data_IF_842288690722
#
_entry.id   IF_842288690722
#
_cell.length_a   1.000
_cell.length_b   1.000
_cell.length_c   1.000
_cell.angle_alpha   90.00
_cell.angle_beta   90.00
_cell.angle_gamma   90.00
#
_symmetry.space_group_name_H-M   'P 1'
#
loop_
_entity.id
_entity.type
_entity.pdbx_description
1 polymer ?
#
# COMPACT_ATOMS: atom_id res chain seq x y z
N UNK A 1 -55.91 -3.34 2.57
CA UNK A 1 -54.64 -2.20 2.97
C UNK A 1 -53.71 -3.08 3.40
N UNK A 2 -52.73 -3.36 2.50
CA UNK A 2 -51.32 -3.86 3.46
C UNK A 2 -50.63 -2.73 3.86
N UNK A 3 -50.12 -2.56 4.89
CA UNK A 3 -48.74 -2.04 5.20
C UNK A 3 -47.80 -2.20 5.28
N UNK A 4 -46.94 -1.64 4.00
CA UNK A 4 -45.11 -2.16 4.46
C UNK A 4 -45.14 -1.48 4.87
N UNK A 5 -43.76 -2.03 6.08
CA UNK A 5 -43.05 -1.50 6.83
C UNK A 5 -41.80 -1.61 6.53
N UNK A 6 -41.64 0.08 6.21
CA UNK A 6 -40.09 0.26 5.49
C UNK A 6 -38.96 0.14 6.18
N UNK A 7 -37.62 -1.34 6.47
CA UNK A 7 -37.16 -1.71 7.12
C UNK A 7 -35.86 -0.73 6.69
N UNK A 8 -35.65 -0.08 8.18
CA UNK A 8 -34.94 0.70 8.21
C UNK A 8 -32.96 0.00 7.85
N UNK A 9 -32.65 0.03 6.82
CA UNK A 9 -31.69 -0.20 6.17
C UNK A 9 -30.18 0.00 7.46
N UNK A 10 -30.23 -1.27 7.95
CA UNK A 10 -29.36 -1.64 8.96
C UNK A 10 -27.74 -1.11 8.29
N UNK A 11 -27.06 -0.50 8.65
CA UNK A 11 -25.42 0.16 8.48
C UNK A 11 -24.80 -1.45 8.58
N UNK A 12 -23.53 -1.82 7.83
CA UNK A 12 -22.72 -3.04 7.74
C UNK A 12 -21.83 -2.55 8.99
N UNK A 13 -21.88 -3.03 9.83
CA UNK A 13 -20.92 -3.04 11.24
C UNK A 13 -19.78 -2.73 11.13
N UNK A 14 -18.85 -3.66 9.94
CA UNK A 14 -17.60 -2.59 9.35
C UNK A 14 -17.19 -1.15 8.96
N UNK A 15 -18.16 -0.54 8.53
CA UNK A 15 -18.49 0.78 8.01
C UNK A 15 -18.71 2.08 9.56
N UNK A 16 -19.46 0.96 10.67
CA UNK A 16 -20.02 1.77 12.06
C UNK A 16 -18.41 1.73 12.78
N UNK A 17 -17.35 0.48 12.84
CA UNK A 17 -16.77 0.79 13.58
C UNK A 17 -15.77 1.72 13.03
N UNK A 18 -15.11 2.00 11.51
CA UNK A 18 -14.26 3.06 11.23
C UNK A 18 -14.85 4.23 11.53
N UNK A 19 -16.17 4.64 11.70
CA UNK A 19 -16.78 6.34 12.24
C UNK A 19 -16.34 5.98 13.59
N UNK A 20 -16.97 4.62 14.66
CA UNK A 20 -16.23 5.01 16.22
C UNK A 20 -14.64 5.33 16.26
N UNK A 21 -13.62 4.64 15.11
CA UNK A 21 -12.56 4.71 15.32
C UNK A 21 -11.75 6.14 15.06
N UNK A 22 -12.47 6.76 13.82
CA UNK A 22 -12.24 8.56 13.60
C UNK A 22 -12.65 8.86 14.47
N UNK A 23 -13.70 8.85 15.61
CA UNK A 23 -14.25 9.80 16.31
C UNK A 23 -13.31 9.81 18.01
N UNK A 24 -13.06 8.82 18.14
CA UNK A 24 -12.04 8.68 18.96
C UNK A 24 -10.32 8.90 18.61
N UNK A 25 -9.95 9.26 17.40
CA UNK A 25 -8.65 9.84 17.08
C UNK A 25 -8.99 11.65 16.99
N UNK A 26 -10.26 11.64 16.91
CA UNK A 26 -10.52 13.58 17.00
C UNK A 26 -10.72 13.77 18.58
N UNK A 27 -10.96 13.39 19.31
CA UNK A 27 -11.29 13.58 20.41
C UNK A 27 -10.37 13.23 21.65
N UNK A 28 -9.07 12.51 21.00
CA UNK A 28 -7.72 12.45 21.61
C UNK A 28 -6.92 13.94 20.83
N UNK A 29 -7.57 14.65 19.86
CA UNK A 29 -6.18 16.15 19.72
C UNK A 29 -7.09 17.74 20.23
N UNK A 30 -8.21 17.04 21.07
CA UNK A 30 -8.59 18.74 21.45
C UNK A 30 -8.97 18.48 23.03
N UNK A 31 -7.64 19.58 23.61
CA UNK A 31 -7.27 20.30 24.35
C UNK A 31 -6.58 21.37 23.63
N UNK A 32 -7.86 22.40 23.16
CA UNK A 32 -7.27 23.68 23.62
C UNK A 32 -8.42 24.28 22.61
N UNK A 33 -9.31 25.16 23.49
CA UNK A 33 -10.67 26.27 23.03
C UNK A 33 -11.78 25.38 22.68
N UNK A 34 -13.03 26.18 23.59
CA UNK A 34 -14.27 25.73 23.45
C UNK A 34 -14.93 26.07 21.97
N UNK A 35 -15.83 25.03 21.72
CA UNK A 35 -16.89 26.07 20.03
C UNK A 35 -17.78 25.80 21.32
N UNK A 36 -19.12 26.89 21.54
CA UNK A 36 -20.37 26.45 21.66
C UNK A 36 -21.21 25.47 20.32
N UNK A 37 -22.11 25.11 20.21
CA UNK A 37 -22.55 24.72 19.02
C UNK A 37 -22.25 24.19 18.09
N UNK A 38 -21.25 23.40 18.28
CA UNK A 38 -21.26 22.22 17.47
C UNK A 38 -21.88 21.02 16.96
N UNK A 39 -22.68 20.85 18.00
CA UNK A 39 -23.34 19.52 18.24
C UNK A 39 -25.38 19.53 17.75
N UNK A 40 -25.20 20.57 16.74
CA UNK A 40 -26.54 20.62 16.95
C UNK A 40 -26.62 20.16 14.85
N UNK A 41 -26.02 20.75 13.71
CA UNK A 41 -25.67 20.41 12.67
C UNK A 41 -24.96 19.26 11.87
N UNK A 42 -24.59 18.15 12.74
CA UNK A 42 -24.24 16.69 12.59
C UNK A 42 -24.85 15.91 11.95
N UNK A 43 -26.34 16.49 11.91
CA UNK A 43 -26.99 15.33 11.75
C UNK A 43 -27.57 16.57 10.65
N UNK A 44 -27.55 17.11 9.75
CA UNK A 44 -27.73 17.85 8.54
C UNK A 44 -27.39 17.03 7.65
N UNK A 45 -28.62 16.59 6.18
CA UNK A 45 -27.76 15.81 5.59
C UNK A 45 -27.11 16.81 4.51
N UNK A 46 -26.96 17.91 4.47
CA UNK A 46 -26.07 19.45 3.90
C UNK A 46 -24.97 19.23 4.07
N UNK A 47 -24.27 18.22 5.49
CA UNK A 47 -22.79 18.18 6.33
C UNK A 47 -22.44 16.62 5.47
N UNK A 48 -23.10 15.47 5.40
CA UNK A 48 -22.72 14.40 4.58
C UNK A 48 -22.36 14.49 3.16
N UNK A 49 -23.12 15.69 2.54
CA UNK A 49 -23.12 16.31 1.21
C UNK A 49 -21.93 16.59 1.24
N UNK A 50 -21.68 17.84 2.13
CA UNK A 50 -20.45 18.72 1.55
C UNK A 50 -18.82 17.88 1.99
N UNK A 51 -19.11 16.83 2.86
CA UNK A 51 -17.69 15.40 3.34
C UNK A 51 -17.95 14.57 1.63
N UNK A 52 -19.24 14.24 1.32
CA UNK A 52 -18.96 13.40 -0.07
C UNK A 52 -18.57 14.10 -0.87
N UNK A 53 -18.77 15.39 -1.29
CA UNK A 53 -18.73 16.46 -2.31
C UNK A 53 -17.50 16.79 -2.63
N UNK A 54 -16.33 16.67 -1.53
CA UNK A 54 -14.81 16.41 -0.96
C UNK A 54 -14.21 15.51 -1.43
N UNK A 55 -14.87 14.55 -1.86
CA UNK A 55 -14.21 12.97 -1.67
C UNK A 55 -13.78 12.28 -3.23
N UNK A 56 -14.83 12.76 -3.78
CA UNK A 56 -14.70 12.03 -5.23
C UNK A 56 -14.18 13.08 -6.10
N UNK A 57 -13.42 12.81 -6.92
CA UNK A 57 -12.59 13.77 -7.75
C UNK A 57 -13.45 13.44 -9.05
N UNK A 58 -14.61 14.23 -9.92
CA UNK A 58 -15.51 13.98 -11.09
C UNK A 58 -14.58 13.25 -12.26
N UNK A 59 -13.20 14.44 -12.41
CA UNK A 59 -12.20 13.94 -13.19
C UNK A 59 -11.88 12.53 -13.68
N UNK A 60 -12.13 11.79 -12.16
CA UNK A 60 -11.40 10.55 -11.77
C UNK A 60 -12.29 9.63 -12.34
N UNK A 61 -13.55 10.02 -11.45
CA UNK A 61 -14.65 9.47 -12.39
C UNK A 61 -15.33 9.19 -13.91
N UNK A 62 -15.02 10.41 -14.28
CA UNK A 62 -15.15 10.63 -15.72
C UNK A 62 -14.11 9.53 -16.50
N UNK A 63 -12.61 9.65 -16.00
CA UNK A 63 -11.72 8.82 -16.34
C UNK A 63 -11.79 7.01 -16.70
N UNK A 64 -12.15 6.62 -15.07
CA UNK A 64 -12.46 5.32 -15.18
C UNK A 64 -13.78 5.15 -15.90
N UNK A 65 -14.76 5.42 -16.02
CA UNK A 65 -16.62 5.44 -17.04
C UNK A 65 -16.38 5.98 -18.32
N UNK A 66 -15.49 6.57 -18.65
CA UNK A 66 -14.79 7.18 -19.85
C UNK A 66 -14.01 5.43 -20.58
N UNK A 67 -13.35 5.09 -20.07
CA UNK A 67 -12.50 3.83 -19.79
C UNK A 67 -13.57 2.25 -20.21
N UNK A 68 -14.37 2.69 -19.34
CA UNK A 68 -14.82 1.73 -19.22
C UNK A 68 -16.33 1.37 -20.44
N UNK A 69 -16.81 2.27 -20.50
CA UNK A 69 -17.73 2.63 -21.94
C UNK A 69 -16.93 2.49 -23.22
N UNK A 70 -15.99 2.59 -23.43
CA UNK A 70 -14.94 3.01 -24.86
C UNK A 70 -14.48 1.74 -25.05
N UNK A 71 -13.79 1.29 -23.95
CA UNK A 71 -13.32 -0.18 -23.81
C UNK A 71 -11.81 0.14 -25.19
N UNK A 72 -11.54 1.70 -25.11
CA UNK A 72 -10.30 1.87 -26.09
C UNK A 72 -9.29 2.17 -25.47
N UNK A 73 -8.19 2.36 -25.81
CA UNK A 73 -6.91 2.86 -25.50
C UNK A 73 -6.96 4.07 -25.84
N UNK A 74 -5.85 5.39 -25.61
CA UNK A 74 -5.81 6.34 -25.69
C UNK A 74 -4.86 6.13 -27.35
N UNK A 75 -5.53 7.19 -28.09
CA UNK A 75 -4.21 7.46 -29.02
C UNK A 75 -3.01 7.64 -29.00
N UNK A 76 -2.25 6.36 -29.42
CA UNK A 76 -1.02 6.42 -29.59
C UNK A 76 -0.23 7.62 -30.17
N UNK A 77 -0.64 8.35 -31.24
CA UNK A 77 -0.26 9.27 -31.52
C UNK A 77 -0.79 10.75 -30.55
N UNK A 78 0.33 11.44 -30.17
CA UNK A 78 0.21 13.12 -29.82
C UNK A 78 -0.54 14.31 -30.40
N UNK A 79 -1.45 13.84 -31.21
CA UNK A 79 -2.96 15.47 -31.67
C UNK A 79 -3.25 15.59 -30.25
N UNK A 80 -2.99 16.28 -29.79
CA UNK A 80 -3.31 17.38 -28.27
C UNK A 80 -4.99 17.26 -28.62
N UNK A 81 -5.77 16.80 -27.58
CA UNK A 81 -7.45 16.75 -27.66
C UNK A 81 -7.81 17.51 -27.09
N UNK A 82 -8.07 18.67 -27.87
CA UNK A 82 -8.71 20.43 -26.65
C UNK A 82 -10.26 19.92 -26.67
N UNK A 83 -10.97 20.12 -25.37
CA UNK A 83 -11.91 20.99 -25.52
C UNK A 83 -12.22 22.43 -25.56
N UNK A 84 -13.63 22.25 -25.95
CA UNK A 84 -14.22 23.78 -25.97
C UNK A 84 -14.25 24.89 -24.85
N UNK A 85 -13.81 24.44 -23.66
CA UNK A 85 -13.77 24.44 -22.39
C UNK A 85 -12.70 24.13 -21.69
N UNK A 86 -12.25 24.91 -20.48
CA UNK A 86 -11.41 24.69 -19.65
C UNK A 86 -12.00 23.86 -18.37
N UNK A 87 -11.39 23.34 -17.35
CA UNK A 87 -11.44 22.14 -16.85
C UNK A 87 -10.49 22.37 -15.66
N UNK A 88 -11.05 22.77 -14.27
CA UNK A 88 -9.57 23.01 -13.43
C UNK A 88 -10.25 22.15 -12.42
N UNK A 89 -8.69 21.47 -11.37
CA UNK A 89 -8.98 20.11 -10.77
C UNK A 89 -8.40 20.24 -9.55
N UNK A 90 -8.84 19.83 -8.48
CA UNK A 90 -7.96 20.48 -7.50
C UNK A 90 -7.82 18.85 -6.06
N UNK A 91 -7.66 18.25 -7.13
CA UNK A 91 -6.95 16.42 -6.20
C UNK A 91 -5.65 16.13 -6.59
N UNK A 92 -5.50 15.69 -5.40
CA UNK A 92 -4.36 14.68 -4.89
C UNK A 92 -4.70 13.13 -6.06
N UNK A 93 -3.86 13.23 -7.16
CA UNK A 93 -4.25 12.34 -8.14
C UNK A 93 -3.32 11.03 -7.80
N UNK A 94 -2.60 10.92 -7.52
CA UNK A 94 -1.01 9.66 -7.00
C UNK A 94 -2.17 8.24 -7.34
N UNK A 95 -2.64 7.87 -6.14
CA UNK A 95 -2.95 6.46 -5.63
C UNK A 95 -3.83 6.18 -7.00
N UNK A 96 -5.45 6.77 -7.07
CA UNK A 96 -5.85 6.10 -8.54
C UNK A 96 -5.63 6.30 -9.72
N UNK A 97 -4.89 7.16 -10.44
CA UNK A 97 -3.99 7.21 -11.36
C UNK A 97 -2.91 5.57 -11.65
N UNK A 98 -2.61 5.26 -10.68
CA UNK A 98 -2.01 4.22 -10.97
C UNK A 98 -2.70 2.82 -10.76
N UNK A 99 -4.13 2.56 -10.42
CA UNK A 99 -4.96 1.85 -10.62
C UNK A 99 -5.46 1.67 -11.73
N UNK A 100 -5.63 3.23 -12.59
CA UNK A 100 -6.08 3.55 -14.02
C UNK A 100 -5.15 3.15 -15.06
N UNK A 101 -3.71 3.40 -14.30
CA UNK A 101 -2.42 2.80 -15.86
C UNK A 101 -2.58 1.01 -15.10
N UNK A 102 -3.27 0.84 -14.49
CA UNK A 102 -2.90 -0.66 -14.36
C UNK A 102 -4.10 -1.19 -14.98
N UNK A 103 -5.66 -0.70 -14.96
CA UNK A 103 -6.61 -0.96 -16.00
C UNK A 103 -5.67 -0.75 -17.74
N UNK A 104 -5.54 0.26 -17.86
CA UNK A 104 -4.90 0.79 -19.18
C UNK A 104 -3.96 -0.31 -19.89
N UNK A 105 -2.90 -0.95 -19.01
CA UNK A 105 -2.26 -1.66 -19.15
C UNK A 105 -2.81 -3.20 -19.48
N UNK A 106 -4.19 -3.84 -18.36
CA UNK A 106 -4.51 -5.08 -18.79
C UNK A 106 -5.43 -4.62 -20.27
N UNK A 107 -5.99 -4.09 -20.65
CA UNK A 107 -6.72 -3.36 -21.91
C UNK A 107 -5.62 -3.48 -23.02
N UNK A 108 -4.54 -3.30 -22.78
CA UNK A 108 -3.10 -3.50 -23.82
C UNK A 108 -2.93 -4.49 -24.41
N UNK A 109 -2.56 -5.09 -23.17
CA UNK A 109 -2.23 -6.93 -23.08
C UNK A 109 -3.33 -7.75 -23.90
N UNK A 110 -4.30 -7.24 -23.82
CA UNK A 110 -5.70 -8.08 -24.63
C UNK A 110 -5.56 -7.43 -25.85
N UNK A 111 -5.62 -6.50 -26.14
CA UNK A 111 -5.60 -5.57 -27.29
C UNK A 111 -4.11 -6.25 -28.25
N UNK A 112 -2.91 -6.53 -27.77
CA UNK A 112 -1.99 -7.09 -28.55
C UNK A 112 -1.43 -8.15 -27.78
N UNK A 113 -2.05 -9.41 -28.02
CA UNK A 113 -1.38 -10.59 -27.52
C UNK A 113 -0.29 -10.90 -27.89
N UNK A 114 0.49 -11.48 -26.90
CA UNK A 114 1.98 -11.96 -26.70
C UNK A 114 1.93 -13.09 -27.84
N UNK A 115 3.15 -12.48 -29.29
CA UNK A 115 3.21 -13.39 -30.21
C UNK A 115 3.95 -14.97 -29.83
N UNK A 116 3.64 -15.57 -30.66
CA UNK A 116 4.16 -16.89 -30.43
C UNK A 116 5.48 -17.08 -31.01
N UNK A 117 6.28 -16.60 -32.28
CA UNK A 117 7.22 -16.77 -32.48
C UNK A 117 8.14 -15.70 -32.06
N UNK A 118 9.25 -15.96 -31.82
CA UNK A 118 10.56 -15.15 -30.61
C UNK A 118 10.59 -14.11 -31.71
N UNK A 119 11.11 -13.94 -33.18
CA UNK A 119 11.03 -13.02 -33.96
C UNK A 119 10.15 -11.74 -33.65
N UNK A 120 8.85 -12.03 -33.38
CA UNK A 120 7.83 -11.25 -33.68
C UNK A 120 8.24 -10.91 -31.86
N UNK A 121 8.40 -11.18 -31.09
CA UNK A 121 9.11 -10.66 -29.23
C UNK A 121 9.52 -9.49 -29.52
N UNK A 122 10.26 -9.20 -30.09
CA UNK A 122 10.85 -8.15 -30.09
C UNK A 122 10.05 -6.74 -30.26
N UNK A 123 9.38 -7.32 -31.53
CA UNK A 123 8.48 -5.53 -31.81
C UNK A 123 7.51 -5.70 -30.94
N UNK A 124 6.85 -6.95 -30.12
CA UNK A 124 5.77 -6.74 -28.82
C UNK A 124 6.41 -6.16 -28.20
N UNK A 125 7.79 -6.00 -27.88
CA UNK A 125 8.20 -5.39 -26.22
C UNK A 125 8.37 -4.07 -26.68
N UNK A 126 8.85 -3.38 -27.89
CA UNK A 126 9.07 -2.38 -28.53
C UNK A 126 7.75 -1.23 -28.28
N UNK A 127 6.78 -2.31 -28.73
CA UNK A 127 5.18 -1.87 -28.53
C UNK A 127 4.75 -1.32 -27.06
N UNK A 128 5.16 -2.70 -26.39
CA UNK A 128 4.72 -2.54 -25.29
C UNK A 128 5.84 -1.18 -24.13
N UNK A 129 6.52 -1.08 -24.39
CA UNK A 129 8.05 -0.30 -23.67
C UNK A 129 7.30 1.06 -24.12
N UNK A 130 7.24 1.40 -24.95
CA UNK A 130 6.77 2.37 -26.16
C UNK A 130 5.43 2.97 -24.90
N UNK A 131 4.63 2.13 -25.07
CA UNK A 131 2.98 2.18 -24.38
C UNK A 131 3.49 2.79 -22.94
N UNK A 132 3.68 1.79 -22.22
CA UNK A 132 4.30 2.06 -20.74
C UNK A 132 5.18 3.57 -20.65
N UNK A 133 6.01 3.72 -21.53
CA UNK A 133 6.49 4.93 -20.99
C UNK A 133 5.78 6.11 -21.58
N UNK A 134 4.52 5.79 -22.65
CA UNK A 134 3.33 7.07 -22.37
C UNK A 134 2.69 7.51 -21.26
N UNK A 135 2.39 6.21 -20.23
CA UNK A 135 1.43 6.01 -18.97
C UNK A 135 2.53 6.76 -18.43
N UNK A 136 3.81 7.03 -18.45
CA UNK A 136 4.59 7.84 -17.20
C UNK A 136 4.72 9.38 -18.36
N UNK A 137 4.86 9.63 -18.88
CA UNK A 137 4.70 10.94 -19.76
C UNK A 137 3.54 11.97 -19.23
N UNK A 138 3.56 12.89 -18.68
CA UNK A 138 2.47 13.60 -17.99
C UNK A 138 2.24 14.53 -19.07
N UNK A 139 2.85 15.23 -20.28
CA UNK A 139 2.16 16.01 -21.28
C UNK A 139 1.28 14.81 -22.02
N UNK A 140 1.36 13.62 -22.56
CA UNK A 140 0.57 12.18 -22.65
C UNK A 140 -0.54 12.17 -22.25
N UNK A 141 -0.35 12.06 -20.57
CA UNK A 141 -1.27 11.98 -19.54
C UNK A 141 -2.30 13.04 -19.55
N UNK A 142 -2.15 14.36 -20.02
CA UNK A 142 -2.90 15.64 -19.53
C UNK A 142 -3.46 16.17 -20.99
N UNK A 143 -2.82 15.79 -22.32
CA UNK A 143 -2.96 16.56 -23.51
C UNK A 143 -3.89 15.48 -24.05
N UNK A 144 -3.91 13.87 -23.99
CA UNK A 144 -4.49 13.06 -24.72
C UNK A 144 -5.37 11.62 -24.24
N UNK A 145 -4.46 11.59 -22.94
CA UNK A 145 -5.31 10.35 -22.07
C UNK A 145 -6.64 10.68 -21.34
N UNK A 146 -5.91 11.95 -20.90
CA UNK A 146 -7.51 12.58 -19.77
C UNK A 146 -8.79 13.09 -20.70
N UNK A 147 -8.50 14.18 -21.30
CA UNK A 147 -9.19 14.32 -22.66
C UNK A 147 -9.71 13.06 -23.44
N UNK A 148 -9.08 12.69 -24.26
CA UNK A 148 -9.75 10.93 -24.43
C UNK A 148 -10.78 10.38 -23.90
N UNK A 149 -10.62 10.05 -22.37
CA UNK A 149 -11.50 9.70 -21.85
C UNK A 149 -12.48 10.33 -21.32
N UNK A 150 -12.83 11.44 -21.25
CA UNK A 150 -13.42 12.78 -20.50
C UNK A 150 -14.43 13.05 -21.87
N UNK A 151 -14.03 12.68 -23.17
CA UNK A 151 -14.79 12.84 -24.41
C UNK A 151 -15.71 11.38 -24.61
N UNK A 152 -15.21 10.47 -24.31
CA UNK A 152 -16.18 8.89 -23.71
C UNK A 152 -17.14 8.54 -22.80
N UNK A 153 -16.62 9.66 -21.92
CA UNK A 153 -17.57 9.87 -20.97
C UNK A 153 -18.86 10.39 -21.24
N UNK A 154 -18.71 12.03 -22.11
CA UNK A 154 -19.73 12.98 -22.40
C UNK A 154 -20.39 12.41 -23.11
N UNK A 155 -21.26 12.25 -23.23
CA UNK A 155 -22.38 11.47 -23.89
C UNK A 155 -23.36 12.47 -24.84
N UNK A 156 -23.01 12.08 -26.18
CA UNK A 156 -23.31 13.29 -27.12
C UNK A 156 -24.54 14.11 -26.78
N UNK A 157 -25.25 13.40 -25.83
CA UNK A 157 -26.92 14.30 -25.56
C UNK A 157 -26.77 15.37 -24.31
N UNK A 158 -26.14 16.79 -24.92
CA UNK A 158 -25.34 17.44 -23.98
C UNK A 158 -26.43 17.86 -22.62
N UNK A 159 -27.42 18.15 -22.32
CA UNK A 159 -28.34 18.12 -20.93
C UNK A 159 -28.00 16.73 -20.00
N UNK A 160 -27.76 15.56 -20.58
CA UNK A 160 -28.29 14.13 -20.03
C UNK A 160 -26.88 13.47 -19.88
N UNK A 161 -25.22 14.12 -20.23
CA UNK A 161 -23.95 13.43 -20.65
C UNK A 161 -23.85 13.73 -18.87
N UNK A 162 -23.19 12.16 -18.95
CA UNK A 162 -22.62 11.60 -17.54
C UNK A 162 -21.83 12.80 -17.00
N UNK A 163 -20.40 13.51 -17.72
CA UNK A 163 -19.69 14.80 -17.41
C UNK A 163 -20.71 15.73 -17.16
N UNK A 164 -21.86 16.05 -17.64
CA UNK A 164 -22.87 17.46 -17.43
C UNK A 164 -23.55 17.20 -15.75
N UNK A 165 -24.06 15.54 -16.02
CA UNK A 165 -24.58 15.16 -14.48
C UNK A 165 -23.79 15.40 -13.27
N UNK A 166 -22.47 15.25 -13.29
CA UNK A 166 -21.78 15.16 -12.24
C UNK A 166 -21.28 16.64 -12.06
N UNK A 167 -21.00 17.49 -13.07
CA UNK A 167 -20.72 19.23 -12.89
C UNK A 167 -21.67 19.89 -12.40
N UNK A 168 -22.96 19.78 -12.72
CA UNK A 168 -24.26 20.00 -12.03
C UNK A 168 -24.57 19.62 -10.83
N UNK A 169 -24.14 18.65 -10.49
CA UNK A 169 -24.59 17.97 -9.29
C UNK A 169 -24.57 18.51 -7.75
N UNK A 170 -24.25 20.13 -7.69
CA UNK A 170 -24.64 21.32 -6.76
C UNK A 170 -25.67 21.30 -6.72
N UNK A 171 -27.06 21.41 -7.81
CA UNK A 171 -27.89 21.56 -8.02
C UNK A 171 -29.14 20.34 -7.91
N UNK A 172 -28.94 19.50 -7.34
CA UNK A 172 -30.15 18.05 -6.90
C UNK A 172 -31.08 18.72 -6.09
N UNK A 173 -31.64 19.61 -6.16
CA UNK A 173 -32.79 19.73 -6.17
C UNK A 173 -33.55 18.53 -5.79
N UNK A 174 -34.08 17.74 -4.90
CA UNK A 174 -34.56 16.51 -4.89
C UNK A 174 -36.04 16.71 -4.94
N UNK A 175 -36.50 17.18 -6.91
CA UNK A 175 -37.44 16.17 -7.14
C UNK A 175 -36.55 15.43 -7.56
N UNK A 176 -37.62 13.98 -7.90
CA UNK A 176 -37.57 12.51 -8.37
C UNK A 176 -37.33 12.44 -9.33
N UNK A 177 -35.52 12.53 -9.86
CA UNK A 177 -34.82 12.28 -11.27
C UNK A 177 -34.82 11.06 -10.77
N UNK A 178 -34.46 9.82 -12.14
CA UNK A 178 -34.47 8.87 -11.18
C UNK A 178 -33.31 7.99 -10.82
N UNK A 179 -32.19 9.37 -10.62
CA UNK A 179 -30.96 8.68 -10.51
C UNK A 179 -30.08 9.59 -9.40
N UNK A 180 -29.56 9.45 -8.23
CA UNK A 180 -29.08 10.21 -7.39
C UNK A 180 -27.53 9.84 -7.31
N UNK A 181 -26.64 10.58 -6.76
CA UNK A 181 -25.82 10.76 -6.55
C UNK A 181 -24.99 9.08 -6.21
N UNK A 182 -25.76 8.87 -5.51
CA UNK A 182 -25.60 7.34 -4.55
C UNK A 182 -25.58 6.57 -5.97
N UNK A 183 -26.94 6.62 -6.51
CA UNK A 183 -26.85 5.52 -7.67
C UNK A 183 -25.89 5.58 -8.93
N UNK A 184 -25.50 6.71 -9.04
CA UNK A 184 -24.44 6.67 -10.03
C UNK A 184 -23.07 6.26 -9.59
N UNK A 185 -22.71 6.50 -8.06
CA UNK A 185 -21.61 5.75 -7.38
C UNK A 185 -21.58 4.03 -7.73
N UNK A 186 -22.70 3.83 -7.25
CA UNK A 186 -23.15 2.22 -7.21
C UNK A 186 -23.17 1.70 -8.52
N UNK A 187 -23.50 2.52 -9.40
CA UNK A 187 -23.66 2.04 -11.13
C UNK A 187 -22.15 2.16 -11.54
N UNK A 188 -21.23 2.99 -10.61
CA UNK A 188 -19.82 3.02 -11.15
C UNK A 188 -18.79 1.75 -10.46
N UNK A 189 -19.40 1.56 -9.45
CA UNK A 189 -18.75 0.36 -8.96
C UNK A 189 -19.53 -0.98 -9.65
N UNK A 190 -20.40 -1.16 -10.23
CA UNK A 190 -21.35 -2.69 -10.55
C UNK A 190 -20.31 -2.43 -12.02
N UNK A 191 -20.23 -1.31 -12.63
CA UNK A 191 -19.65 -1.08 -13.62
C UNK A 191 -18.19 -1.92 -13.61
N UNK A 192 -17.44 -0.94 -12.81
CA UNK A 192 -15.97 -1.56 -12.55
C UNK A 192 -15.71 -2.94 -12.80
N UNK A 193 -17.29 -3.75 -11.65
CA UNK A 193 -17.02 -4.98 -11.75
C UNK A 193 -17.19 -5.60 -13.27
N UNK A 194 -18.19 -5.24 -13.85
CA UNK A 194 -18.12 -5.56 -15.15
C UNK A 194 -17.50 -5.64 -16.25
N UNK A 195 -16.60 -4.79 -16.07
CA UNK A 195 -15.31 -3.94 -16.76
C UNK A 195 -13.91 -5.67 -16.22
N UNK A 196 -13.83 -5.68 -15.00
CA UNK A 196 -13.00 -6.88 -14.78
C UNK A 196 -13.40 -8.05 -15.13
N UNK A 197 -14.52 -8.37 -15.40
CA UNK A 197 -15.19 -9.60 -15.96
C UNK A 197 -15.06 -9.59 -17.50
N UNK A 198 -15.55 -8.56 -17.94
CA UNK A 198 -15.30 -8.35 -19.68
C UNK A 198 -13.70 -8.90 -20.25
N UNK A 199 -12.76 -7.82 -18.95
CA UNK A 199 -11.56 -8.84 -19.88
C UNK A 199 -10.97 -9.96 -19.42
N UNK A 200 -12.36 -10.91 -19.54
CA UNK A 200 -11.90 -12.46 -19.25
C UNK A 200 -10.63 -13.26 -18.78
N UNK A 201 -10.73 -12.42 -17.55
CA UNK A 201 -9.69 -12.51 -16.53
C UNK A 201 -10.18 -14.15 -15.37
N UNK A 202 -11.44 -14.15 -15.67
CA UNK A 202 -11.91 -16.05 -15.94
C UNK A 202 -11.68 -16.85 -16.26
N UNK A 203 -11.33 -16.31 -18.40
CA UNK A 203 -11.00 -17.32 -19.26
C UNK A 203 -9.42 -17.75 -19.18
N UNK A 204 -8.46 -16.55 -18.65
CA UNK A 204 -7.06 -17.06 -18.51
C UNK A 204 -6.67 -18.10 -17.52
N UNK A 205 -8.17 -18.31 -16.53
CA UNK A 205 -8.60 -19.35 -14.96
C UNK A 205 -8.33 -20.69 -16.26
N UNK A 206 -9.37 -20.97 -17.29
CA UNK A 206 -9.87 -22.03 -17.70
C UNK A 206 -8.50 -22.51 -18.60
N UNK A 207 -7.55 -22.32 -19.05
CA UNK A 207 -6.58 -22.33 -19.54
C UNK A 207 -4.95 -22.33 -19.03
N UNK A 208 -5.58 -22.34 -17.47
CA UNK A 208 -3.95 -22.77 -16.86
C UNK A 208 -4.34 -23.95 -16.04
N UNK A 209 -5.29 -24.67 -16.37
CA UNK A 209 -6.09 -25.85 -15.24
C UNK A 209 -4.66 -26.91 -15.62
N UNK A 210 -3.86 -27.16 -16.40
CA UNK A 210 -2.82 -27.74 -16.41
C UNK A 210 -1.41 -27.46 -14.94
N UNK A 211 -1.61 -26.33 -14.89
CA UNK A 211 -0.45 -25.94 -14.11
C UNK A 211 -0.95 -25.50 -12.69
N UNK A 212 -1.00 -26.66 -11.90
CA UNK A 212 -1.52 -26.13 -10.04
C UNK A 212 -1.31 -24.74 -10.07
N UNK A 213 -2.33 -24.15 -9.59
CA UNK A 213 -2.37 -22.65 -9.53
C UNK A 213 -2.02 -22.48 -7.99
N UNK A 214 -2.49 -23.62 -7.20
CA UNK A 214 -2.39 -23.62 -5.69
C UNK A 214 -0.59 -23.80 -5.51
N UNK A 215 0.02 -24.45 -6.18
CA UNK A 215 1.45 -24.88 -6.19
C UNK A 215 1.91 -24.06 -6.62
N UNK A 216 1.60 -22.96 -7.50
CA UNK A 216 2.73 -21.94 -8.17
C UNK A 216 2.18 -20.30 -6.94
N UNK A 217 1.09 -20.09 -6.46
CA UNK A 217 1.03 -19.78 -5.20
C UNK A 217 1.65 -19.97 -4.04
N UNK A 218 1.64 -20.88 -4.03
CA UNK A 218 2.37 -21.98 -2.70
C UNK A 218 3.88 -21.58 -3.15
N UNK A 219 4.27 -21.69 -4.26
CA UNK A 219 6.11 -21.26 -5.05
C UNK A 219 6.57 -19.90 -5.08
N UNK A 220 5.35 -18.98 -5.35
CA UNK A 220 5.41 -17.44 -4.89
C UNK A 220 5.16 -17.36 -3.95
N UNK A 221 4.73 -17.83 -2.75
CA UNK A 221 4.14 -17.54 -1.39
C UNK A 221 5.58 -17.96 -0.05
N UNK A 222 6.11 -19.19 -0.95
CA UNK A 222 7.81 -19.63 -0.45
C UNK A 222 8.92 -18.79 -0.99
N UNK A 223 8.56 -18.03 -2.19
CA UNK A 223 9.71 -17.36 -3.01
C UNK A 223 10.19 -15.74 -2.10
N UNK A 224 8.28 -15.22 -1.92
CA UNK A 224 8.56 -14.17 -0.75
C UNK A 224 9.04 -14.33 0.20
N UNK A 225 8.54 -15.31 1.37
CA UNK A 225 9.17 -16.12 2.39
C UNK A 225 10.68 -15.77 2.63
N UNK A 226 10.50 -16.77 1.86
CA UNK A 226 12.39 -16.69 1.47
C UNK A 226 13.42 -15.40 1.21
N UNK A 227 12.73 -14.49 0.36
CA UNK A 227 12.83 -13.58 0.22
C UNK A 227 13.09 -12.20 1.53
N UNK A 228 11.89 -12.29 2.33
CA UNK A 228 11.98 -11.54 3.52
C UNK A 228 12.84 -12.39 4.19
N UNK A 229 12.94 -13.88 4.71
CA UNK A 229 14.31 -14.31 5.20
C UNK A 229 15.58 -13.53 5.07
N UNK A 230 15.37 -13.55 4.22
CA UNK A 230 17.23 -13.10 3.81
C UNK A 230 17.33 -11.74 4.09
N UNK A 231 16.50 -10.59 3.89
CA UNK A 231 16.08 -9.44 4.41
C UNK A 231 16.63 -9.47 5.74
N UNK A 232 15.82 -10.09 6.64
CA UNK A 232 15.84 -10.53 7.77
C UNK A 232 17.68 -10.86 8.09
N UNK A 233 17.92 -12.16 7.78
CA UNK A 233 19.12 -12.60 7.99
C UNK A 233 20.67 -11.36 7.64
N UNK A 234 20.16 -10.57 7.06
CA UNK A 234 21.17 -9.54 6.42
C UNK A 234 21.36 -8.21 7.47
N UNK A 235 19.71 -7.82 7.60
CA UNK A 235 19.44 -7.01 9.09
C UNK A 235 20.23 -7.61 10.31
N UNK A 236 20.26 -8.41 10.62
CA UNK A 236 20.87 -9.28 11.71
C UNK A 236 22.07 -8.68 11.74
N UNK A 237 22.88 -8.94 10.78
CA UNK A 237 24.28 -9.48 10.26
C UNK A 237 24.44 -7.79 10.34
N UNK A 238 24.39 -7.41 9.81
CA UNK A 238 24.71 -5.36 9.76
C UNK A 238 24.21 -4.95 11.10
N UNK A 239 23.37 -5.37 12.03
CA UNK A 239 23.24 -4.41 12.98
C UNK A 239 24.04 -5.20 13.78
N UNK A 240 24.90 -6.29 14.02
CA UNK A 240 25.65 -7.21 14.79
C UNK A 240 27.25 -6.04 14.41
N UNK A 241 27.51 -6.07 13.14
CA UNK A 241 28.43 -5.43 12.68
C UNK A 241 28.42 -3.76 13.25
N UNK A 242 27.25 -3.01 13.20
CA UNK A 242 26.77 -1.79 13.74
C UNK A 242 27.33 -1.45 15.09
N UNK A 243 26.88 -2.40 16.01
CA UNK A 243 26.78 -2.56 17.00
C UNK A 243 28.25 -2.72 17.50
N UNK A 244 28.97 -4.03 16.99
CA UNK A 244 30.08 -4.16 17.31
C UNK A 244 31.14 -2.42 17.03
N UNK A 245 30.92 -2.38 16.09
CA UNK A 245 32.06 -1.52 15.21
C UNK A 245 31.60 0.07 16.60
N UNK A 246 30.33 0.23 16.79
CA UNK A 246 29.75 1.64 17.86
C UNK A 246 30.50 1.56 19.13
N UNK A 247 30.46 0.22 19.75
CA UNK A 247 30.46 -0.28 20.98
C UNK A 247 32.45 -0.65 21.35
N UNK A 248 32.46 -1.07 20.59
CA UNK A 248 34.33 -1.13 20.76
C UNK A 248 35.38 0.40 20.39
N UNK A 249 34.95 0.86 19.56
CA UNK A 249 35.17 2.14 19.32
C UNK A 249 35.59 3.74 20.34
N UNK A 250 33.84 3.13 21.22
CA UNK A 250 33.71 4.12 22.24
C UNK A 250 34.65 3.62 23.58
N UNK A 251 34.08 1.93 23.62
CA UNK A 251 34.60 1.61 25.18
C UNK A 251 34.90 0.20 24.85
N UNK A 252 36.56 -0.50 24.78
CA UNK A 252 36.44 -1.61 24.72
C UNK A 252 35.94 -2.62 25.92
N UNK A 253 35.48 -2.44 27.27
CA UNK A 253 35.34 -3.00 28.60
C UNK A 253 33.86 -2.72 28.45
N UNK A 254 33.18 -2.35 27.08
CA UNK A 254 31.71 -2.45 27.78
C UNK A 254 30.79 -3.68 27.81
N UNK A 255 31.46 -4.81 27.88
CA UNK A 255 30.52 -6.26 28.11
C UNK A 255 30.60 -6.14 30.24
N UNK A 256 31.60 -5.54 30.35
CA UNK A 256 31.73 -5.33 31.87
C UNK A 256 30.84 -4.49 32.61
N UNK A 257 30.55 -3.07 32.25
CA UNK A 257 29.45 -2.13 32.02
C UNK A 257 28.06 -2.33 31.48
N UNK A 258 27.84 -3.39 31.36
CA UNK A 258 26.45 -3.86 31.16
C UNK A 258 25.55 -3.88 32.37
N UNK A 259 24.62 -3.25 32.77
CA UNK A 259 23.83 -3.49 34.11
C UNK A 259 23.04 -4.50 34.02
N UNK A 260 22.71 -4.77 32.71
CA UNK A 260 21.04 -6.09 32.32
C UNK A 260 21.77 -7.39 32.69
N UNK A 261 21.50 -7.50 33.73
CA UNK A 261 22.28 -8.86 34.31
C UNK A 261 21.55 -9.79 33.77
N UNK A 262 20.36 -9.98 33.06
CA UNK A 262 19.70 -10.85 32.58
C UNK A 262 19.90 -11.22 31.33
N UNK A 263 20.12 -10.00 30.12
CA UNK A 263 21.43 -10.07 29.23
C UNK A 263 22.57 -10.85 29.32
N UNK A 264 23.60 -10.37 30.56
CA UNK A 264 24.95 -11.21 30.58
C UNK A 264 24.55 -12.83 30.67
N UNK A 265 23.77 -12.38 31.41
CA UNK A 265 23.61 -14.56 31.85
C UNK A 265 22.89 -15.57 30.69
N UNK A 266 22.09 -14.49 29.83
CA UNK A 266 22.17 -15.00 28.97
C UNK A 266 23.01 -15.80 27.88
N UNK A 267 23.82 -14.13 27.55
CA UNK A 267 25.01 -14.72 26.67
C UNK A 267 26.11 -15.36 27.19
N UNK A 268 26.63 -14.83 28.29
CA UNK A 268 27.40 -16.03 29.36
C UNK A 268 27.27 -17.57 28.57
N UNK A 269 25.22 -18.04 29.17
CA UNK A 269 25.25 -19.57 29.35
C UNK A 269 25.29 -19.86 27.36
N UNK A 270 25.24 -19.18 26.40
CA UNK A 270 25.63 -19.68 25.30
C UNK A 270 27.32 -19.86 24.81
N UNK A 271 27.55 -18.95 25.39
CA UNK A 271 29.27 -19.18 25.34
C UNK A 271 29.43 -20.45 25.84
N UNK A 272 28.94 -20.91 27.25
CA UNK A 272 29.48 -21.54 27.71
C UNK A 272 29.08 -23.04 27.24
N UNK A 273 28.38 -23.01 26.82
CA UNK A 273 26.97 -24.35 25.64
C UNK A 273 28.58 -24.97 24.38
N UNK A 274 28.65 -23.04 23.74
CA UNK A 274 29.47 -23.65 22.59
C UNK A 274 30.70 -24.33 22.94
N UNK A 275 31.75 -23.60 24.06
CA UNK A 275 32.66 -24.35 24.65
C UNK A 275 32.47 -25.85 25.15
N UNK A 276 31.72 -26.13 25.70
CA UNK A 276 31.22 -27.67 26.14
C UNK A 276 30.93 -28.39 24.86
N UNK A 277 29.81 -27.98 24.38
CA UNK A 277 29.86 -28.41 22.99
C UNK A 277 31.55 -28.86 21.69
N UNK A 278 32.36 -27.96 22.02
CA UNK A 278 33.31 -28.05 21.10
C UNK A 278 34.58 -27.36 21.86
N UNK A 279 35.52 -28.50 22.70
CA UNK A 279 36.46 -28.27 23.48
C UNK A 279 37.59 -28.28 22.84
N UNK A 280 37.66 -28.26 21.73
CA UNK A 280 38.82 -27.28 20.96
C UNK A 280 39.03 -25.96 20.76
N UNK A 281 37.92 -25.65 21.01
CA UNK A 281 37.89 -23.95 21.08
C UNK A 281 38.14 -23.37 22.27
N UNK A 282 38.81 -22.21 22.43
CA UNK A 282 39.55 -21.70 23.54
C UNK A 282 37.98 -20.51 23.78
N UNK A 283 38.65 -20.11 24.90
CA UNK A 283 37.52 -18.39 25.31
C UNK A 283 37.91 -17.36 24.90
N UNK A 284 39.52 -17.43 24.80
CA UNK A 284 40.14 -16.27 24.35
C UNK A 284 39.99 -16.09 22.64
N UNK A 285 39.11 -17.27 21.77
CA UNK A 285 39.16 -17.26 20.19
C UNK A 285 37.48 -16.61 20.58
N UNK A 286 36.57 -16.46 21.29
CA UNK A 286 35.22 -16.17 21.31
C UNK A 286 34.77 -14.33 20.94
N UNK A 287 34.57 -14.17 20.29
CA UNK A 287 33.40 -13.14 19.76
C UNK A 287 32.14 -12.84 20.56
N UNK A 288 31.92 -12.19 21.82
CA UNK A 288 31.18 -12.12 22.33
C UNK A 288 29.56 -12.01 21.52
N UNK A 289 29.94 -10.72 20.66
CA UNK A 289 28.93 -10.35 19.39
C UNK A 289 28.26 -11.47 18.44
N UNK A 290 28.81 -12.32 18.45
CA UNK A 290 28.21 -13.49 17.91
C UNK A 290 27.14 -14.41 18.56
N UNK A 291 27.58 -14.17 19.74
CA UNK A 291 25.94 -15.18 20.76
C UNK A 291 24.91 -13.88 20.94
N UNK A 292 25.41 -12.61 20.49
CA UNK A 292 24.06 -11.83 20.70
C UNK A 292 22.62 -12.48 19.63
N UNK A 293 21.84 -12.20 19.93
CA UNK A 293 20.05 -12.47 19.10
C UNK A 293 19.51 -10.64 19.30
N UNK A 294 18.60 -10.79 17.96
CA UNK A 294 17.87 -9.86 18.29
C UNK A 294 17.06 -8.92 19.15
N UNK A 295 16.61 -9.69 20.36
CA UNK A 295 16.44 -9.15 21.63
C UNK A 295 18.04 -8.68 22.23
N UNK A 296 19.31 -9.06 22.04
CA UNK A 296 19.90 -8.48 22.50
C UNK A 296 20.56 -7.29 22.19
N UNK A 297 20.39 -7.41 20.83
CA UNK A 297 20.95 -5.53 19.98
C UNK A 297 20.11 -4.62 20.28
N UNK A 298 18.23 -4.95 20.73
CA UNK A 298 17.60 -3.88 21.35
C UNK A 298 17.53 -3.44 22.90
N UNK A 299 18.68 -4.48 23.08
CA UNK A 299 18.47 -4.13 24.97
C UNK A 299 19.96 -3.51 24.81
N UNK A 300 21.08 -4.06 24.13
CA UNK A 300 22.57 -3.16 24.34
C UNK A 300 22.27 -1.91 23.66
N UNK A 301 21.33 -1.55 22.80
CA UNK A 301 21.07 -0.12 21.69
C UNK A 301 20.68 0.62 22.81
N UNK A 302 19.75 0.49 23.90
CA UNK A 302 18.58 0.88 24.77
C UNK A 302 19.38 0.95 26.08
N UNK A 303 20.35 0.49 26.22
CA UNK A 303 21.70 0.70 27.54
C UNK A 303 22.39 1.79 27.23
N UNK A 304 22.82 1.68 25.69
CA UNK A 304 23.85 2.37 24.90
C UNK A 304 23.17 3.63 24.26
N UNK A 305 22.42 4.43 24.56
CA UNK A 305 21.40 5.07 23.57
C UNK A 305 22.54 6.12 23.42
N UNK A 306 23.03 6.78 24.05
CA UNK A 306 23.86 8.26 23.54
C UNK A 306 24.85 7.93 22.40
N UNK A 307 25.25 6.58 22.53
CA UNK A 307 25.55 6.09 21.51
C UNK A 307 25.19 6.07 19.72
N UNK A 308 24.00 5.53 20.07
CA UNK A 308 23.38 5.18 18.66
C UNK A 308 22.29 6.47 18.37
N UNK A 309 22.03 7.23 19.22
CA UNK A 309 21.01 8.46 19.35
C UNK A 309 20.95 9.27 17.84
N UNK A 310 22.40 9.75 17.59
CA UNK A 310 22.60 10.11 15.95
C UNK A 310 22.47 9.50 14.59
N UNK A 311 22.34 8.26 15.31
CA UNK A 311 22.23 7.01 13.94
C UNK A 311 20.65 6.91 13.93
N UNK A 312 19.80 6.83 14.61
CA UNK A 312 18.54 6.23 14.99
C UNK A 312 17.44 7.70 15.50
N UNK A 313 17.78 8.81 15.89
CA UNK A 313 17.20 9.55 16.35
C UNK A 313 16.15 9.66 17.52
N UNK A 314 15.41 8.28 17.24
CA UNK A 314 14.10 8.60 18.27
C UNK A 314 14.13 7.32 19.16
N UNK A 315 14.81 6.67 20.42
CA UNK A 315 14.43 5.85 21.26
C UNK A 315 13.31 5.16 20.57
N UNK A 316 12.44 6.12 20.75
CA UNK A 316 10.74 4.78 20.71
C UNK A 316 10.57 4.19 19.66
N UNK A 317 11.18 5.01 18.42
CA UNK A 317 11.15 4.19 17.05
C UNK A 317 11.78 3.27 16.86
N UNK A 318 12.96 2.90 17.49
CA UNK A 318 13.72 2.11 17.25
C UNK A 318 13.31 0.98 18.30
N UNK A 319 12.90 1.04 19.17
CA UNK A 319 11.85 0.66 20.11
C UNK A 319 11.28 -0.21 19.60
N UNK A 320 10.28 0.66 18.70
CA UNK A 320 9.03 -0.05 18.18
C UNK A 320 9.64 -0.89 16.48
N UNK A 321 10.14 -0.39 15.83
CA UNK A 321 10.94 -1.22 14.78
C UNK A 321 11.60 -2.62 15.01
N UNK A 322 12.09 -2.50 15.97
CA UNK A 322 12.59 -4.09 16.18
C UNK A 322 11.53 -4.63 17.23
N UNK A 323 10.43 -3.97 17.54
CA UNK A 323 9.63 -5.24 17.80
C UNK A 323 8.76 -5.99 16.34
N UNK A 324 8.96 -5.04 15.45
CA UNK A 324 8.16 -5.46 14.01
C UNK A 324 9.36 -6.30 13.65
N UNK A 325 10.75 -6.13 13.78
CA UNK A 325 11.22 -7.24 13.02
C UNK A 325 11.51 -8.23 13.56
N UNK A 326 11.46 -8.04 15.40
CA UNK A 326 11.17 -9.35 16.29
C UNK A 326 10.53 -10.19 15.59
N UNK A 327 8.48 -9.35 15.39
CA UNK A 327 7.65 -10.20 15.31
C UNK A 327 8.16 -10.60 13.72
N UNK A 328 8.24 -10.18 12.88
CA UNK A 328 8.12 -10.81 11.25
C UNK A 328 9.58 -11.97 11.38
N UNK A 329 10.57 -11.73 12.35
CA UNK A 329 11.57 -13.06 12.42
C UNK A 329 10.89 -13.95 12.96
N UNK A 330 10.64 -14.11 14.17
CA UNK A 330 9.68 -15.28 14.53
C UNK A 330 8.85 -15.77 13.83
N UNK A 331 7.95 -15.06 12.96
CA UNK A 331 6.46 -15.73 12.19
C UNK A 331 7.23 -16.61 10.47
N UNK A 332 8.35 -15.68 10.55
CA UNK A 332 9.28 -16.11 9.47
C UNK A 332 10.06 -17.89 9.71
N UNK A 333 10.95 -17.49 10.86
CA UNK A 333 11.96 -19.07 11.50
C UNK A 333 10.48 -19.79 11.91
N UNK A 334 9.28 -19.75 12.42
CA UNK A 334 8.20 -20.65 12.79
C UNK A 334 7.47 -21.15 11.52
N UNK A 335 7.48 -20.61 10.49
CA UNK A 335 6.46 -21.13 9.71
C UNK A 335 5.11 -20.70 9.68
N UNK A 336 4.87 -19.50 10.32
CA UNK A 336 4.07 -19.31 11.15
C UNK A 336 3.06 -18.22 9.71
N UNK A 337 1.90 -18.25 9.18
CA UNK A 337 1.19 -17.67 8.10
C UNK A 337 0.97 -16.63 8.56
N UNK A 338 1.49 -15.76 8.40
CA UNK A 338 1.39 -14.05 8.29
C UNK A 338 0.48 -13.81 7.44
N UNK A 339 -0.07 -12.28 7.81
CA UNK A 339 -1.46 -11.95 6.84
C UNK A 339 -0.62 -11.07 6.31
N UNK A 340 -1.58 -10.62 4.83
CA UNK A 340 -1.16 -9.44 3.97
C UNK A 340 -0.60 -7.89 4.88
N UNK A 341 -1.69 -8.11 5.95
CA UNK A 341 -0.70 -6.62 6.04
C UNK A 341 0.22 -7.05 7.42
N UNK A 342 0.57 -7.86 8.06
CA UNK A 342 1.80 -8.34 8.84
C UNK A 342 2.86 -8.31 7.78
N UNK A 343 2.96 -8.65 6.42
CA UNK A 343 3.54 -8.97 5.47
C UNK A 343 4.31 -7.33 5.04
N UNK A 344 3.32 -6.59 4.71
CA UNK A 344 3.44 -5.19 4.52
C UNK A 344 4.09 -4.25 5.40
N UNK A 345 3.69 -4.66 7.04
CA UNK A 345 4.25 -4.00 8.15
C UNK A 345 5.88 -4.62 7.86
N UNK A 346 6.11 -5.88 7.64
CA UNK A 346 7.38 -6.07 8.10
C UNK A 346 8.46 -5.99 7.21
N UNK A 347 8.04 -5.00 5.95
CA UNK A 347 8.32 -4.85 4.60
C UNK A 347 8.96 -3.56 4.74
N UNK A 348 8.01 -2.72 5.42
CA UNK A 348 8.30 -1.28 5.69
C UNK A 348 9.51 -0.92 6.72
N UNK A 349 9.24 -2.45 7.90
CA UNK A 349 9.99 -2.68 8.45
C UNK A 349 11.87 -2.40 8.19
N UNK A 350 11.51 -3.66 7.33
CA UNK A 350 13.06 -3.86 7.14
C UNK A 350 13.57 -2.53 6.12
N UNK A 351 12.95 -1.92 5.25
CA UNK A 351 13.18 -0.70 4.49
C UNK A 351 13.59 0.40 5.54
N UNK A 352 13.10 0.84 6.23
CA UNK A 352 13.56 1.10 7.79
C UNK A 352 14.79 1.01 7.89
N UNK A 353 15.46 -0.66 8.27
CA UNK A 353 16.95 -0.52 9.07
C UNK A 353 17.67 -0.79 7.70
N UNK A 354 17.20 -1.36 6.63
CA UNK A 354 18.08 -1.23 5.45
C UNK A 354 18.65 0.42 5.10
N UNK A 355 18.03 0.86 5.20
CA UNK A 355 17.97 2.80 5.01
C UNK A 355 18.81 2.94 6.04
N UNK A 356 18.80 2.56 7.10
CA UNK A 356 19.79 3.40 8.33
C UNK A 356 21.18 2.40 8.35
N UNK A 357 21.32 1.44 7.81
CA UNK A 357 22.10 0.54 7.80
C UNK A 357 23.03 0.56 6.67
N UNK A 358 22.46 1.49 5.78
CA UNK A 358 23.11 1.90 4.26
C UNK A 358 24.76 2.56 4.11
N UNK A 359 24.96 2.85 5.19
CA UNK A 359 25.90 4.24 5.78
C UNK A 359 27.25 3.00 6.50
N UNK A 360 26.65 2.21 7.15
CA UNK A 360 27.56 1.15 8.22
C UNK A 360 27.19 -0.65 7.70
#
# INVERSE_FOLDING_TARGET
MVEVEIGILQMPKELYDVIIRQKNQYEDREHAEKPDDFSKDLYNDTSYLTSFKRYIDIPLICLFYGLYKSRELPPERSTEISFGYTLEFGAKATDQIDLFNNLLFALWVEKNPVPNEYSALIGYRQRLYGFLDRLQDLRYITKVMIPFYLQKANEPNDEKSFVNRLKFSEYVKYEPIDFSPEYLALEFFNVQKEFMKYLKIEEIDKGAQSIDIDKIAEMKKVGITDQLERRVDNIEIRLRQLIKSQITTKDAQFWDKIMNHELKEDVENRIRSKLHANPMIKESDIDIFDFFTIYNYKSIMSEFWIIFEPIFRSKSDMKGQFEELTNLRNALKHNHKLTPFEMKKGDVTLMWFEEILKNY
#
